data_IF_768061871542
#
_entry.id   IF_768061871542
#
_cell.length_a   1.000
_cell.length_b   1.000
_cell.length_c   1.000
_cell.angle_alpha   90.00
_cell.angle_beta   90.00
_cell.angle_gamma   90.00
#
_symmetry.space_group_name_H-M   'P 1'
#
loop_
_entity.id
_entity.type
_entity.pdbx_description
1 polymer ?
#
# COMPACT_ATOMS: atom_id res chain seq x y z
N UNK A 1 -9.89 1.23 17.57
CA UNK A 1 -8.75 1.81 16.91
C UNK A 1 -8.30 1.14 15.97
N UNK A 2 -7.76 2.08 15.47
CA UNK A 2 -6.91 2.36 13.96
C UNK A 2 -6.49 1.18 13.47
N UNK A 3 -5.24 0.50 14.72
CA UNK A 3 -4.74 -0.57 15.04
C UNK A 3 -5.49 -1.93 14.83
N UNK A 4 -6.27 -2.08 15.72
CA UNK A 4 -6.89 -3.11 15.52
C UNK A 4 -8.33 -3.14 14.79
N UNK A 5 -8.70 -1.84 13.87
CA UNK A 5 -8.83 -2.24 12.57
C UNK A 5 -8.03 -2.64 11.52
N UNK A 6 -6.82 -2.58 11.78
CA UNK A 6 -5.52 -2.83 10.83
C UNK A 6 -5.44 -4.45 11.22
N UNK A 7 -5.26 -4.98 11.94
CA UNK A 7 -5.02 -6.35 12.20
C UNK A 7 -6.27 -7.13 11.77
N UNK A 8 -7.48 -6.75 11.64
CA UNK A 8 -8.99 -7.41 11.39
C UNK A 8 -8.89 -7.34 9.97
N UNK A 9 -8.19 -6.34 9.19
CA UNK A 9 -8.31 -5.98 7.83
C UNK A 9 -7.34 -6.83 7.08
N UNK A 10 -6.20 -6.68 7.54
CA UNK A 10 -4.76 -7.77 7.14
C UNK A 10 -5.67 -9.31 7.49
N UNK A 11 -6.22 -9.82 8.17
CA UNK A 11 -6.54 -10.89 7.86
C UNK A 11 -7.55 -11.06 6.86
N UNK A 12 -8.72 -10.15 6.44
CA UNK A 12 -9.44 -9.53 5.30
C UNK A 12 -8.92 -9.96 4.11
N UNK A 13 -7.52 -9.03 3.92
CA UNK A 13 -6.70 -8.86 3.42
C UNK A 13 -5.92 -10.48 3.03
N UNK A 14 -5.59 -10.70 3.73
CA UNK A 14 -4.70 -12.08 3.42
C UNK A 14 -5.96 -13.00 2.66
N UNK A 15 -7.22 -13.14 2.77
CA UNK A 15 -8.62 -13.78 1.99
C UNK A 15 -8.62 -13.20 0.90
N UNK A 16 -8.49 -11.64 0.30
CA UNK A 16 -8.35 -11.34 -0.71
C UNK A 16 -7.68 -11.29 -1.65
N UNK A 17 -6.38 -10.08 -1.19
CA UNK A 17 -5.21 -10.28 -1.99
C UNK A 17 -4.00 -11.06 -1.84
N UNK A 18 -3.98 -11.98 -0.74
CA UNK A 18 -2.66 -12.94 -0.48
C UNK A 18 -2.30 -12.56 0.99
N UNK A 19 -0.74 -12.75 0.32
CA UNK A 19 0.12 -12.20 2.13
C UNK A 19 0.69 -10.51 1.43
N UNK A 20 0.40 -9.55 1.15
CA UNK A 20 1.22 -8.19 1.05
C UNK A 20 1.79 -7.87 1.88
N UNK A 21 1.60 -8.20 3.33
CA UNK A 21 2.41 -7.78 4.29
C UNK A 21 3.56 -8.58 5.21
N UNK A 22 3.90 -10.23 4.27
CA UNK A 22 4.40 -11.08 4.90
C UNK A 22 5.78 -10.79 5.68
N UNK A 23 5.98 -9.81 5.37
CA UNK A 23 7.85 -9.51 5.79
C UNK A 23 7.45 -7.70 6.70
N UNK A 24 8.45 -7.17 6.96
CA UNK A 24 9.20 -5.92 7.51
C UNK A 24 7.88 -5.09 6.77
N UNK A 25 6.93 -4.16 7.11
CA UNK A 25 6.23 -3.63 7.13
C UNK A 25 5.54 -2.41 7.69
N UNK A 26 5.11 -1.20 6.67
CA UNK A 26 4.77 0.31 7.55
C UNK A 26 3.46 0.45 7.13
N UNK A 27 2.93 0.92 8.24
CA UNK A 27 1.42 2.17 7.80
C UNK A 27 1.70 3.57 7.91
N UNK A 28 0.97 4.02 7.12
CA UNK A 28 1.39 5.46 6.93
C UNK A 28 0.18 6.21 6.41
N UNK A 29 -0.72 6.79 7.35
CA UNK A 29 -2.07 7.85 6.74
C UNK A 29 -1.58 9.14 6.27
N UNK A 30 -2.61 8.97 4.78
CA UNK A 30 -1.87 10.36 4.01
C UNK A 30 -3.28 11.38 4.14
N UNK A 31 -3.57 11.24 5.40
CA UNK A 31 -4.80 12.39 6.34
C UNK A 31 -3.61 13.31 6.62
N UNK A 32 -3.68 14.61 6.31
CA UNK A 32 -2.97 15.77 6.99
C UNK A 32 -3.56 16.52 7.81
N UNK A 33 -4.86 15.94 8.31
CA UNK A 33 -5.63 16.63 9.48
C UNK A 33 -5.02 16.89 10.79
N UNK A 34 -4.36 15.80 11.00
CA UNK A 34 -3.73 15.97 12.58
C UNK A 34 -1.41 15.42 12.17
N UNK A 35 -1.65 15.75 11.45
CA UNK A 35 0.41 15.43 10.88
C UNK A 35 0.39 16.36 9.45
N UNK A 36 1.54 16.92 9.55
CA UNK A 36 1.96 17.59 8.54
C UNK A 36 2.66 16.95 7.47
N UNK A 37 1.79 17.59 6.10
CA UNK A 37 2.64 16.69 5.20
C UNK A 37 4.08 16.79 4.74
N UNK A 38 4.87 17.69 5.29
CA UNK A 38 5.72 17.04 5.34
C UNK A 38 6.18 15.85 5.54
N UNK A 39 6.16 16.34 7.01
CA UNK A 39 5.86 14.36 8.02
C UNK A 39 5.62 13.10 7.27
N UNK A 40 4.44 13.31 6.45
CA UNK A 40 3.71 12.30 5.91
C UNK A 40 4.84 12.17 4.54
N UNK A 41 5.68 12.81 3.87
CA UNK A 41 6.22 13.13 3.13
C UNK A 41 7.40 12.23 3.37
N UNK A 42 8.14 12.76 4.54
CA UNK A 42 10.05 11.98 4.91
C UNK A 42 9.20 10.40 5.60
N UNK A 43 8.32 10.04 6.06
CA UNK A 43 7.31 8.87 5.88
C UNK A 43 7.69 7.75 4.70
N UNK A 44 7.05 8.34 3.72
CA UNK A 44 7.06 7.84 2.62
C UNK A 44 8.49 7.36 1.84
N UNK A 45 9.32 8.30 2.43
CA UNK A 45 10.66 9.05 1.33
C UNK A 45 11.47 7.21 2.22
N UNK A 46 10.93 7.66 3.31
CA UNK A 46 12.52 6.46 4.58
C UNK A 46 11.88 5.21 3.98
N UNK A 47 10.39 5.31 4.20
CA UNK A 47 9.73 3.47 3.62
C UNK A 47 10.18 2.92 2.77
N UNK A 48 10.30 3.93 1.95
CA UNK A 48 11.09 3.61 0.09
C UNK A 48 12.31 3.22 -0.04
N UNK A 49 12.57 3.97 0.61
CA UNK A 49 14.01 3.68 1.04
C UNK A 49 14.69 2.26 1.83
N UNK A 50 14.14 2.06 2.84
CA UNK A 50 14.25 1.10 3.69
C UNK A 50 13.76 -0.09 3.11
N UNK A 51 13.03 -0.20 1.81
CA UNK A 51 12.30 -1.47 1.06
C UNK A 51 11.17 -1.95 1.81
N UNK A 52 10.61 -1.41 2.71
CA UNK A 52 9.19 -2.03 3.44
C UNK A 52 8.30 -2.02 2.24
N UNK A 53 7.59 -3.07 2.82
CA UNK A 53 6.15 -3.10 1.98
C UNK A 53 5.34 -1.82 2.57
N UNK A 54 4.29 -1.46 2.38
CA UNK A 54 3.21 -0.45 2.76
C UNK A 54 1.94 -0.26 2.62
N UNK A 55 0.86 -0.38 3.55
CA UNK A 55 -0.38 0.19 3.83
C UNK A 55 -0.18 1.30 3.43
N UNK A 56 -1.16 1.95 2.91
CA UNK A 56 -1.46 3.64 3.07
C UNK A 56 -3.44 3.45 3.04
N UNK A 57 -3.56 4.12 3.87
CA UNK A 57 -4.99 4.43 4.37
C UNK A 57 -5.47 6.06 4.56
N UNK A 58 -6.47 6.52 4.09
CA UNK A 58 -7.04 7.46 3.72
C UNK A 58 -6.22 8.30 2.70
N UNK A 59 -6.52 7.49 1.21
CA UNK A 59 -5.69 8.19 0.55
C UNK A 59 -6.18 9.05 -0.33
N UNK A 60 -7.40 9.72 0.08
CA UNK A 60 -8.25 10.42 -0.71
C UNK A 60 -9.53 11.14 0.22
N UNK A 61 -9.83 12.32 -0.17
CA UNK A 61 -10.96 13.10 -0.20
C UNK A 61 -11.58 13.80 -0.40
N UNK A 62 -13.07 14.31 0.03
CA UNK A 62 -13.78 15.29 -0.41
C UNK A 62 -12.67 16.74 -1.06
N UNK A 63 -12.05 17.22 -0.47
CA UNK A 63 -11.11 17.86 -0.65
C UNK A 63 -9.70 17.90 -0.94
N UNK A 64 -9.12 16.34 -1.24
CA UNK A 64 -7.75 16.13 -1.23
C UNK A 64 -7.92 14.70 -2.42
N UNK A 65 -7.93 15.16 -3.42
CA UNK A 65 -8.02 13.81 -4.31
C UNK A 65 -6.53 13.71 -4.94
N UNK A 66 -5.67 14.20 -4.78
CA UNK A 66 -4.02 13.93 -5.10
C UNK A 66 -2.81 13.41 -4.12
N UNK A 67 -3.68 13.18 -3.27
CA UNK A 67 -2.62 12.34 -2.00
C UNK A 67 -1.74 11.30 -2.35
N UNK A 68 -2.78 10.36 -2.92
CA UNK A 68 -2.39 8.93 -3.46
C UNK A 68 -0.87 9.30 -5.02
N UNK A 69 -1.27 10.37 -5.61
CA UNK A 69 -0.80 10.49 -6.77
C UNK A 69 0.66 10.92 -6.26
N UNK A 70 0.17 12.26 -5.11
CA UNK A 70 2.03 12.57 -4.68
C UNK A 70 2.31 11.30 -3.83
N UNK A 71 2.09 10.80 -3.43
CA UNK A 71 3.11 9.41 -2.66
C UNK A 71 3.06 8.87 -3.30
N UNK A 72 2.67 8.34 -4.53
CA UNK A 72 3.08 7.40 -5.42
C UNK A 72 4.44 8.23 -6.46
N UNK A 73 4.39 10.08 -6.46
CA UNK A 73 5.33 10.13 -7.24
C UNK A 73 6.99 10.46 -5.97
N UNK A 74 6.71 10.04 -4.60
CA UNK A 74 7.33 10.23 -3.65
C UNK A 74 8.29 8.74 -3.75
N UNK A 75 7.09 7.51 -3.88
CA UNK A 75 8.17 6.57 -3.70
C UNK A 75 8.43 5.95 -5.04
N UNK A 76 8.30 6.50 -5.66
CA UNK A 76 8.92 6.42 -7.54
C UNK A 76 10.32 6.69 -7.69
N UNK A 77 10.82 7.68 -6.70
CA UNK A 77 12.15 8.10 -6.73
C UNK A 77 12.68 7.06 -5.71
N UNK A 78 12.70 6.00 -5.46
CA UNK A 78 13.66 5.05 -4.78
C UNK A 78 12.96 3.62 -5.31
N UNK A 79 11.72 3.22 -5.88
CA UNK A 79 11.24 2.20 -6.07
C UNK A 79 10.86 1.99 -7.78
N UNK A 80 10.30 1.19 -8.66
CA UNK A 80 10.66 0.93 -9.42
C UNK A 80 8.92 0.96 -9.58
N UNK A 81 8.79 1.67 -11.06
CA UNK A 81 7.42 1.53 -11.63
C UNK A 81 6.80 0.48 -11.38
N UNK A 82 7.33 -0.75 -11.77
CA UNK A 82 7.20 -2.17 -11.74
C UNK A 82 6.04 -2.87 -10.25
N UNK A 83 7.02 -1.90 -9.28
CA UNK A 83 6.35 -2.49 -7.96
C UNK A 83 4.90 -2.92 -7.89
N UNK A 84 4.94 -4.08 -7.10
CA UNK A 84 3.41 -4.78 -6.68
C UNK A 84 2.76 -4.08 -6.13
N UNK A 85 1.29 -3.57 -6.54
CA UNK A 85 0.70 -2.75 -5.72
C UNK A 85 -0.94 -3.61 -5.41
N UNK A 86 -1.49 -3.65 -4.48
CA UNK A 86 -2.99 -3.87 -4.63
C UNK A 86 -4.21 -2.73 -3.74
N UNK A 87 -5.04 -2.95 -4.72
CA UNK A 87 -6.22 -2.06 -3.57
C UNK A 87 -7.11 -2.84 -3.23
N UNK A 88 -7.84 -2.16 -2.36
CA UNK A 88 -9.20 -2.91 -1.62
C UNK A 88 -9.71 -2.09 -1.44
N UNK A 89 -10.97 -2.12 -1.71
CA UNK A 89 -11.97 -1.04 -1.18
C UNK A 89 -13.63 -1.33 -0.57
N UNK A 90 -13.81 -1.13 0.33
CA UNK A 90 -15.09 -1.71 1.14
C UNK A 90 -15.14 -2.99 1.66
N UNK A 91 -13.82 -3.35 2.00
CA UNK A 91 -13.41 -4.64 3.03
C UNK A 91 -14.78 -5.23 3.97
N UNK A 92 -15.19 -6.18 3.55
CA UNK A 92 -16.36 -6.68 4.54
C UNK A 92 -17.70 -5.84 4.35
N UNK A 93 -17.69 -5.48 3.35
CA UNK A 93 -19.10 -4.63 2.71
C UNK A 93 -19.85 -5.32 1.65
N UNK A 94 -20.72 -4.53 1.39
CA UNK A 94 -21.62 -4.74 -0.12
C UNK A 94 -20.56 -3.84 -0.99
N UNK A 95 -19.81 -4.04 -2.12
CA UNK A 95 -19.13 -3.35 -3.36
C UNK A 95 -18.09 -4.31 -2.83
N UNK A 96 -17.15 -4.83 -1.81
CA UNK A 96 -15.96 -5.06 -2.00
C UNK A 96 -15.47 -5.51 -3.11
N UNK A 97 -14.26 -4.64 -3.55
CA UNK A 97 -13.14 -4.42 -4.91
C UNK A 97 -12.02 -4.50 -4.25
N UNK A 98 -11.36 -5.76 -5.02
CA UNK A 98 -9.79 -5.38 -5.14
C UNK A 98 -9.19 -5.47 -6.24
N UNK A 99 -8.39 -5.22 -6.33
CA UNK A 99 -7.36 -4.99 -7.67
C UNK A 99 -5.74 -5.38 -7.48
N UNK A 100 -5.27 -5.90 -8.33
CA UNK A 100 -3.60 -5.70 -8.38
C UNK A 100 -3.40 -5.03 -9.48
N UNK A 101 -2.25 -4.16 -9.24
CA UNK A 101 -1.26 -3.17 -10.20
C UNK A 101 -0.18 -3.08 -9.87
N UNK A 102 0.99 -2.03 -11.03
CA UNK A 102 1.82 -1.90 -10.70
C UNK A 102 2.19 -0.57 -9.79
N UNK A 103 2.87 0.06 -10.05
CA UNK A 103 3.23 1.64 -9.27
C UNK A 103 2.83 2.54 -9.94
N UNK A 104 3.19 2.44 -10.87
CA UNK A 104 3.42 2.88 -12.28
C UNK A 104 1.47 3.63 -12.62
N UNK A 105 0.79 2.32 -12.55
CA UNK A 105 -0.53 2.67 -12.62
C UNK A 105 -0.91 3.00 -11.70
N UNK A 106 -0.83 3.06 -10.32
CA UNK A 106 -1.22 3.41 -9.31
C UNK A 106 -1.17 4.78 -9.30
N UNK A 107 -0.18 5.22 -9.88
CA UNK A 107 -0.41 6.80 -10.18
C UNK A 107 -1.40 7.47 -10.73
N UNK A 108 -1.97 6.69 -11.82
CA UNK A 108 -2.75 7.04 -12.18
C UNK A 108 -4.40 6.94 -12.32
N UNK A 109 -4.55 5.87 -10.86
CA UNK A 109 -5.41 5.57 -10.44
C UNK A 109 -6.36 6.33 -9.46
N UNK A 110 -7.85 6.94 -9.34
CA UNK A 110 -8.68 7.37 -8.33
C UNK A 110 -8.93 6.75 -7.74
N UNK A 111 -8.91 6.85 -6.29
CA UNK A 111 -9.32 6.14 -5.28
C UNK A 111 -10.30 7.15 -4.47
N UNK A 112 -10.99 6.43 -3.30
CA UNK A 112 -11.83 7.39 -2.62
C UNK A 112 -11.54 6.96 -1.07
N UNK A 113 -11.89 7.60 -0.29
CA UNK A 113 -12.05 7.30 1.21
C UNK A 113 -12.18 6.07 1.91
N UNK A 114 -12.26 4.99 0.88
CA UNK A 114 -12.90 3.75 1.54
C UNK A 114 -11.99 3.05 1.32
N UNK A 115 -10.97 3.10 0.36
CA UNK A 115 -9.73 2.44 -0.17
C UNK A 115 -9.09 2.72 0.59
N UNK A 116 -8.09 0.92 0.99
CA UNK A 116 -6.82 0.51 1.80
C UNK A 116 -5.23 0.43 0.36
N UNK A 117 -4.47 0.88 0.25
CA UNK A 117 -3.71 0.68 -0.67
C UNK A 117 -2.49 -0.13 -0.25
N UNK A 118 -1.95 -1.29 -0.88
CA UNK A 118 -0.51 -2.08 -0.58
C UNK A 118 0.45 -1.92 -1.36
N UNK A 119 1.41 -1.64 -1.31
CA UNK A 119 2.90 -0.97 -1.96
C UNK A 119 3.62 -2.39 -1.63
N UNK A 120 3.91 -3.17 -2.40
CA UNK A 120 5.02 -4.06 -2.35
C UNK A 120 6.34 -3.51 -1.75
N UNK A 121 7.13 -4.20 -1.71
CA UNK A 121 8.40 -4.36 -1.79
C UNK A 121 9.44 -4.51 -2.57
N UNK A 122 10.59 -4.89 -3.01
CA UNK A 122 11.24 -5.19 -4.17
C UNK A 122 11.39 -6.47 -4.26
N UNK A 123 10.21 -7.39 -3.25
CA UNK A 123 10.36 -8.93 -3.23
C UNK A 123 8.95 -9.42 -3.89
N UNK A 124 8.03 -8.37 -3.22
CA UNK A 124 6.83 -8.71 -3.67
C UNK A 124 6.83 -9.18 -5.22
N UNK A 125 5.65 -10.16 -5.26
CA UNK A 125 5.34 -11.07 -6.43
C UNK A 125 4.01 -11.08 -7.00
N UNK A 126 3.40 -11.19 -7.75
CA UNK A 126 2.35 -11.57 -8.13
C UNK A 126 1.86 -12.96 -8.68
N UNK A 127 0.66 -13.24 -7.75
CA UNK A 127 0.82 -15.01 -7.96
C UNK A 127 -0.34 -15.31 -7.65
N UNK A 128 -0.74 -15.64 -9.61
CA UNK A 128 -2.06 -15.75 -9.95
C UNK A 128 -2.50 -14.28 -9.81
N UNK A 129 -3.97 -14.67 -8.83
CA UNK A 129 -4.77 -12.81 -8.47
C UNK A 129 -4.32 -12.49 -6.98
N UNK A 130 -2.98 -12.43 -6.46
CA UNK A 130 -2.52 -12.14 -5.03
C UNK A 130 -1.64 -11.77 -5.48
N UNK A 131 -0.97 -11.02 -4.67
CA UNK A 131 0.65 -10.24 -4.47
C UNK A 131 1.16 -10.34 -2.82
N UNK A 132 2.07 -11.36 -2.94
CA UNK A 132 2.69 -12.17 -2.03
C UNK A 132 4.12 -11.27 -1.65
N UNK A 133 4.40 -10.97 -0.55
CA UNK A 133 5.60 -10.38 -0.20
C UNK A 133 6.35 -11.67 1.01
N UNK A 134 7.29 -11.84 0.49
CA UNK A 134 7.87 -13.41 0.92
C UNK A 134 8.44 -12.95 2.22
N UNK A 135 8.68 -13.62 3.63
CA UNK A 135 9.28 -13.36 4.78
C UNK A 135 10.75 -13.26 4.82
N UNK A 136 11.53 -13.60 3.48
CA UNK A 136 13.08 -12.82 3.25
C UNK A 136 13.38 -12.61 2.40
N UNK A 137 14.44 -12.50 2.26
CA UNK A 137 14.99 -11.91 0.66
C UNK A 137 16.20 -13.31 0.01
N UNK A 138 15.12 -13.78 -1.01
CA UNK A 138 16.10 -14.67 -1.71
C UNK A 138 18.02 -14.40 -1.61
N UNK A 139 18.15 -15.46 -1.00
CA UNK A 139 19.77 -15.49 -1.21
C UNK A 139 20.48 -16.20 -2.77
N UNK A 140 21.25 -15.77 -2.94
CA UNK A 140 21.32 -15.77 -4.76
C UNK A 140 22.08 -17.18 -4.98
N UNK A 141 22.39 -17.62 -3.41
CA UNK A 141 22.56 -19.20 -3.44
C UNK A 141 21.85 -20.57 -3.33
N UNK A 142 20.38 -19.87 -3.01
CA UNK A 142 19.41 -21.14 -2.84
C UNK A 142 18.54 -21.57 -4.04
#
# INVERSE_FOLDING_TARGET
EIASCLVGSEMCIRDRLGAPLGHDFTVISLSDLLTPWELIERRLAAAAEGDFAICLYNPSSHKRHDYLQKACQILLQKKSGDTICGITRNIGRDGEEKRILTLDELLETQVDMFTTVFIGNSQTRKVGDAMVTPRGYRRDNA
#
